data_IF_139846331807
#
_entry.id   IF_139846331807
#
_cell.length_a   1.000
_cell.length_b   1.000
_cell.length_c   1.000
_cell.angle_alpha   90.00
_cell.angle_beta   90.00
_cell.angle_gamma   90.00
#
_symmetry.space_group_name_H-M   'P 1'
#
loop_
_entity.id
_entity.type
_entity.pdbx_description
1 polymer ?
#
# COMPACT_ATOMS: atom_id res chain seq x y z
N UNK A 1 7.36 16.02 8.73
CA UNK A 1 6.58 15.54 9.24
C UNK A 1 6.06 14.09 8.57
N UNK A 2 6.17 13.07 9.43
CA UNK A 2 6.28 11.46 8.98
C UNK A 2 4.60 11.31 7.94
N UNK A 3 4.36 10.37 7.22
CA UNK A 3 3.15 9.90 6.93
C UNK A 3 2.44 9.48 7.67
N UNK A 4 1.48 9.12 6.96
CA UNK A 4 0.36 8.13 7.68
C UNK A 4 1.09 7.01 8.25
N UNK A 5 1.90 5.78 7.81
CA UNK A 5 2.43 4.85 7.78
C UNK A 5 3.77 4.99 8.54
N UNK A 6 4.24 4.30 9.20
CA UNK A 6 5.83 4.15 10.28
C UNK A 6 6.60 3.09 9.25
N UNK A 7 7.96 3.38 9.22
CA UNK A 7 8.80 1.94 8.52
C UNK A 7 8.20 0.31 9.78
N UNK A 8 8.16 -0.36 8.90
CA UNK A 8 7.73 -1.74 9.63
C UNK A 8 6.94 -1.69 9.56
N UNK A 9 5.87 -1.02 9.12
CA UNK A 9 4.42 -1.12 8.83
C UNK A 9 4.00 -1.97 8.25
N UNK A 10 3.49 -3.00 8.40
CA UNK A 10 2.30 -3.76 7.31
C UNK A 10 1.72 -2.58 6.76
N UNK A 11 1.17 -2.96 5.44
CA UNK A 11 0.20 -2.22 4.54
C UNK A 11 -0.06 -3.01 3.44
N UNK A 12 -1.16 -2.54 3.04
CA UNK A 12 -1.76 -3.43 1.89
C UNK A 12 -1.99 -2.60 0.40
N UNK A 13 -2.22 -3.44 -0.49
CA UNK A 13 -2.00 -2.35 -2.26
C UNK A 13 -2.80 -3.34 -2.83
N UNK A 14 -3.63 -2.54 -3.76
CA UNK A 14 -4.36 -2.89 -4.51
C UNK A 14 -3.59 -3.21 -5.68
N UNK A 15 -3.95 -4.05 -6.89
CA UNK A 15 -2.94 -4.35 -8.23
C UNK A 15 -4.42 -3.45 -8.96
N UNK A 16 -3.46 -2.59 -10.20
CA UNK A 16 -4.09 -1.82 -11.12
C UNK A 16 -5.37 -2.47 -11.53
N UNK A 17 -5.49 -3.50 -12.24
CA UNK A 17 -6.53 -3.66 -13.11
C UNK A 17 -7.25 -5.39 -12.43
N UNK A 18 -6.42 -5.33 -11.48
CA UNK A 18 -6.87 -6.67 -10.90
C UNK A 18 -7.47 -6.67 -9.44
N UNK A 19 -8.26 -8.06 -9.09
CA UNK A 19 -8.54 -7.24 -7.78
C UNK A 19 -7.99 -7.86 -6.41
N UNK A 20 -6.45 -8.15 -7.12
CA UNK A 20 -5.48 -8.81 -5.93
C UNK A 20 -5.37 -8.00 -5.09
N UNK A 21 -4.93 -8.19 -3.85
CA UNK A 21 -4.33 -7.15 -2.37
C UNK A 21 -3.19 -8.04 -2.29
N UNK A 22 -1.95 -7.66 -2.37
CA UNK A 22 -0.82 -7.56 -2.02
C UNK A 22 -0.48 -6.99 -0.55
N UNK A 23 0.44 -7.84 0.27
CA UNK A 23 1.01 -7.27 1.63
C UNK A 23 2.42 -6.81 1.55
N UNK A 24 2.64 -5.45 1.99
CA UNK A 24 4.38 -4.88 1.53
C UNK A 24 4.13 -4.78 3.11
N UNK A 25 5.76 -4.11 3.34
CA UNK A 25 6.06 -3.62 4.49
C UNK A 25 6.43 -2.01 4.07
N UNK A 26 6.35 -1.34 4.73
CA UNK A 26 6.51 0.13 4.74
C UNK A 26 8.20 0.10 4.92
N UNK A 27 9.01 0.58 4.64
CA UNK A 27 11.08 1.00 4.67
C UNK A 27 10.54 2.19 4.61
N UNK A 28 10.28 3.32 4.26
CA UNK A 28 10.22 4.56 4.43
C UNK A 28 9.71 5.17 3.32
N UNK A 29 9.60 6.83 4.14
CA UNK A 29 8.54 7.62 3.34
C UNK A 29 9.54 9.22 3.27
N UNK A 30 9.36 9.82 1.76
CA UNK A 30 10.04 10.39 1.19
C UNK A 30 9.12 10.95 0.58
N UNK A 31 9.54 12.74 0.47
CA UNK A 31 9.12 13.21 -0.89
C UNK A 31 7.60 13.00 -1.44
N UNK A 32 7.11 12.54 -0.37
CA UNK A 32 5.18 12.52 -0.49
C UNK A 32 4.80 10.87 -1.23
N UNK A 33 6.11 10.09 -0.93
CA UNK A 33 6.10 8.38 -1.12
C UNK A 33 6.37 7.89 -0.61
N UNK A 34 5.91 6.17 -0.41
CA UNK A 34 6.34 5.41 0.37
C UNK A 34 6.89 4.20 -0.51
N UNK A 35 8.28 4.48 0.49
CA UNK A 35 8.94 2.85 -0.52
C UNK A 35 8.92 1.40 0.83
N UNK A 36 8.02 0.80 -0.29
CA UNK A 36 7.24 -0.32 -0.15
C UNK A 36 8.04 -1.52 -0.55
N UNK A 37 8.03 -2.83 0.90
CA UNK A 37 8.81 -4.15 0.20
C UNK A 37 7.40 -4.96 0.10
N UNK A 38 7.44 -5.99 -0.85
CA UNK A 38 6.48 -7.47 -0.51
C UNK A 38 6.91 -8.45 -0.14
N UNK A 39 6.33 -9.54 -0.09
CA UNK A 39 6.75 -10.80 0.60
C UNK A 39 7.97 -11.03 0.01
N UNK A 40 7.99 -11.20 -1.45
CA UNK A 40 9.01 -11.94 -2.40
C UNK A 40 10.30 -11.03 -2.74
N UNK A 41 9.93 -9.97 -2.07
CA UNK A 41 11.86 -9.51 -1.82
C UNK A 41 11.67 -7.88 -2.99
N UNK A 42 10.40 -7.88 -3.68
CA UNK A 42 10.08 -7.16 -4.62
C UNK A 42 10.01 -5.43 -3.73
N UNK A 43 10.33 -4.44 -4.53
CA UNK A 43 9.88 -3.24 -4.03
C UNK A 43 9.43 -1.76 -4.99
N UNK A 44 8.77 -0.84 -4.37
CA UNK A 44 8.19 0.23 -5.34
C UNK A 44 8.09 1.47 -4.48
N UNK A 45 7.83 2.74 -4.79
CA UNK A 45 7.40 3.18 -4.30
C UNK A 45 6.06 3.83 -4.96
N UNK A 46 5.22 4.13 -3.56
CA UNK A 46 4.13 4.72 -4.09
C UNK A 46 3.08 5.63 -3.27
N UNK A 47 2.67 6.34 -3.35
CA UNK A 47 1.66 7.16 -2.68
C UNK A 47 0.68 6.64 -2.22
N UNK A 48 0.65 7.47 -0.68
CA UNK A 48 -0.20 7.23 0.26
C UNK A 48 -1.77 6.87 -0.19
N UNK A 49 -2.25 7.11 -0.93
CA UNK A 49 -3.52 7.23 -1.52
C UNK A 49 -3.48 5.71 -2.44
N UNK A 50 -2.25 5.26 -2.30
CA UNK A 50 -2.38 3.91 -3.14
C UNK A 50 -2.23 2.85 -2.37
N UNK A 51 -2.19 2.83 -1.10
CA UNK A 51 -2.03 1.89 0.27
C UNK A 51 -2.97 1.65 1.29
N UNK A 52 -3.08 0.91 2.19
CA UNK A 52 -4.38 0.74 2.96
C UNK A 52 -3.69 0.14 4.05
N UNK A 53 -4.34 0.59 5.23
CA UNK A 53 -3.99 -0.18 6.64
C UNK A 53 -3.97 -1.49 7.17
N UNK A 54 -5.53 -1.88 6.26
CA UNK A 54 -5.72 -3.16 6.60
C UNK A 54 -6.45 -3.78 4.99
N UNK A 55 -6.25 -4.78 5.01
CA UNK A 55 -6.57 -6.21 4.00
C UNK A 55 -8.37 -5.60 3.79
N UNK A 56 -9.11 -5.61 5.09
CA UNK A 56 -10.36 -4.58 4.59
C UNK A 56 -10.45 -3.30 4.10
N UNK A 57 -9.78 -2.75 4.41
CA UNK A 57 -9.81 -1.31 4.18
C UNK A 57 -9.10 -1.33 2.35
N UNK A 58 -8.48 -2.01 2.03
CA UNK A 58 -8.43 -2.36 0.74
C UNK A 58 -9.55 -2.93 -0.26
N UNK A 59 -9.89 -4.13 0.36
CA UNK A 59 -11.19 -4.79 -0.45
C UNK A 59 -12.32 -4.06 -0.53
N UNK A 60 -12.41 -3.05 0.73
CA UNK A 60 -13.29 -1.91 0.24
C UNK A 60 -12.79 -1.10 -0.66
N UNK A 61 -12.24 -0.50 -1.29
CA UNK A 61 -11.49 0.66 -2.05
C UNK A 61 -11.86 -0.58 -3.28
N UNK A 62 -11.54 -1.15 -3.28
CA UNK A 62 -12.07 -2.62 -4.54
C UNK A 62 -13.40 -2.38 -4.85
N UNK A 63 -13.97 -2.74 -4.10
CA UNK A 63 -15.65 -2.30 -4.13
C UNK A 63 -16.53 -1.28 -4.86
N UNK A 64 -15.47 -0.23 -4.12
CA UNK A 64 -16.16 1.05 -4.44
C UNK A 64 -15.31 1.82 -5.87
N UNK A 65 -14.68 1.33 -6.19
CA UNK A 65 -13.89 1.66 -7.61
C UNK A 65 -14.36 1.11 -8.54
N UNK A 66 -15.42 -0.44 -8.59
CA UNK A 66 -15.79 -0.94 -9.05
C UNK A 66 -17.10 -0.04 -9.69
N UNK A 67 -17.17 0.61 -11.18
CA UNK A 67 -18.29 0.97 -11.25
C UNK A 67 -18.79 1.38 -12.49
#
# INVERSE_FOLDING_TARGET
MNGKYQPGQKVFLTGGNTHLIKEATVLKYAGGFYTIRFENGGGIKVRESRIYPSRKEAEYAILNRKR
#
